data_IF_903961128226
#
_entry.id   IF_903961128226
#
_cell.length_a   1.000
_cell.length_b   1.000
_cell.length_c   1.000
_cell.angle_alpha   90.00
_cell.angle_beta   90.00
_cell.angle_gamma   90.00
#
_symmetry.space_group_name_H-M   'P 1'
#
loop_
_entity.id
_entity.type
_entity.pdbx_description
1 polymer ?
#
# COMPACT_ATOMS: atom_id res chain seq x y z
N UNK A 1 -40.77 -59.40 55.77
CA UNK A 1 -41.07 -59.76 54.16
C UNK A 1 -40.79 -58.19 53.44
N UNK A 2 -40.17 -58.60 52.08
CA UNK A 2 -39.97 -57.75 51.45
C UNK A 2 -41.29 -57.03 50.45
N UNK A 3 -41.28 -55.98 50.54
CA UNK A 3 -41.65 -55.51 48.70
C UNK A 3 -41.70 -53.90 48.39
N UNK A 4 -41.29 -53.75 47.12
CA UNK A 4 -40.60 -52.39 46.42
C UNK A 4 -41.91 -51.22 46.23
N UNK A 5 -42.01 -50.05 45.77
CA UNK A 5 -42.59 -49.73 44.89
C UNK A 5 -41.60 -47.85 45.14
N UNK A 6 -41.43 -47.71 43.97
CA UNK A 6 -40.34 -46.24 43.67
C UNK A 6 -41.41 -45.18 43.06
N UNK A 7 -41.08 -44.04 43.38
CA UNK A 7 -40.79 -42.96 42.52
C UNK A 7 -40.65 -41.50 43.09
N UNK A 8 -39.35 -41.12 43.21
CA UNK A 8 -38.59 -40.58 42.20
C UNK A 8 -37.65 -39.56 42.30
N UNK A 9 -36.36 -38.96 41.98
CA UNK A 9 -35.72 -38.19 41.82
C UNK A 9 -36.43 -36.62 41.39
N UNK A 10 -36.21 -35.77 42.19
CA UNK A 10 -35.76 -34.19 41.31
C UNK A 10 -35.06 -33.72 40.28
N UNK A 11 -35.02 -33.65 39.57
CA UNK A 11 -34.41 -33.39 38.30
C UNK A 11 -33.71 -31.84 38.02
N UNK A 12 -32.52 -31.65 38.96
CA UNK A 12 -31.51 -30.60 37.80
C UNK A 12 -31.14 -30.76 36.69
N UNK A 13 -31.99 -30.49 35.81
CA UNK A 13 -31.03 -30.03 34.12
C UNK A 13 -29.83 -29.26 34.50
N UNK A 14 -28.56 -29.60 34.24
CA UNK A 14 -27.14 -29.18 33.72
C UNK A 14 -27.68 -28.85 32.66
N UNK A 15 -28.03 -27.69 32.44
CA UNK A 15 -27.69 -27.26 30.83
C UNK A 15 -25.94 -27.20 30.58
N UNK A 16 -25.47 -28.14 30.15
CA UNK A 16 -24.17 -27.98 29.15
C UNK A 16 -23.87 -27.13 28.69
N UNK A 17 -22.95 -26.16 28.89
CA UNK A 17 -22.64 -25.26 28.11
C UNK A 17 -22.09 -25.68 26.49
N UNK A 18 -22.90 -24.93 25.59
CA UNK A 18 -22.57 -25.48 24.18
C UNK A 18 -20.83 -25.36 24.07
N UNK A 19 -20.30 -26.65 23.59
CA UNK A 19 -19.14 -26.68 23.11
C UNK A 19 -18.42 -26.18 21.90
N UNK A 20 -17.41 -25.18 22.15
CA UNK A 20 -17.34 -24.16 21.04
C UNK A 20 -16.24 -25.19 20.12
N UNK A 21 -16.39 -25.00 19.04
CA UNK A 21 -15.66 -25.88 18.02
C UNK A 21 -15.00 -25.18 17.80
N UNK A 22 -13.83 -25.22 18.01
CA UNK A 22 -12.09 -24.56 17.68
C UNK A 22 -11.52 -24.97 16.83
N UNK A 23 -12.42 -25.44 15.86
CA UNK A 23 -11.61 -25.29 14.29
C UNK A 23 -12.33 -24.31 13.33
N UNK A 24 -13.95 -23.71 13.91
CA UNK A 24 -14.16 -22.46 13.18
C UNK A 24 -14.42 -21.34 13.75
N UNK A 25 -13.65 -20.95 14.99
CA UNK A 25 -13.14 -19.98 15.79
C UNK A 25 -11.84 -19.56 15.63
N UNK A 26 -11.17 -18.19 15.95
CA UNK A 26 -9.82 -17.98 16.44
C UNK A 26 -9.78 -17.95 17.94
N UNK A 27 -8.45 -18.74 18.13
CA UNK A 27 -8.66 -18.91 19.47
C UNK A 27 -8.08 -17.53 20.61
N UNK A 28 -7.70 -16.88 19.90
CA UNK A 28 -7.28 -15.43 20.41
C UNK A 28 -8.16 -15.03 20.33
N UNK A 29 -8.58 -14.09 18.91
CA UNK A 29 -9.62 -12.79 19.16
C UNK A 29 -11.33 -13.35 19.70
N UNK A 30 -11.57 -14.93 19.47
CA UNK A 30 -12.69 -15.55 19.72
C UNK A 30 -13.92 -15.04 18.59
N UNK A 31 -13.13 -14.95 17.41
CA UNK A 31 -13.91 -13.90 16.34
C UNK A 31 -14.04 -15.57 15.62
N UNK A 32 -15.20 -15.35 14.46
CA UNK A 32 -15.28 -16.91 13.46
C UNK A 32 -14.10 -16.48 12.51
N UNK A 33 -13.58 -17.76 11.99
CA UNK A 33 -12.67 -17.97 11.07
C UNK A 33 -13.21 -17.57 9.80
N UNK A 34 -13.09 -16.24 8.88
CA UNK A 34 -13.35 -16.39 7.47
C UNK A 34 -13.37 -17.47 6.96
N UNK A 35 -14.81 -17.93 6.57
CA UNK A 35 -14.57 -19.05 5.46
C UNK A 35 -13.62 -19.13 4.05
N UNK A 36 -13.44 -20.11 4.20
CA UNK A 36 -12.31 -20.62 2.65
C UNK A 36 -12.88 -20.84 1.52
N UNK A 37 -13.42 -19.66 0.28
CA UNK A 37 -13.96 -19.84 -0.60
C UNK A 37 -13.35 -20.49 -1.57
N UNK A 38 -12.51 -21.76 -1.29
CA UNK A 38 -12.38 -22.93 -2.20
C UNK A 38 -11.28 -22.31 -3.05
N UNK A 39 -11.21 -22.92 -4.26
CA UNK A 39 -9.52 -22.95 -4.84
C UNK A 39 -9.44 -21.71 -5.76
N UNK A 40 -9.41 -19.82 -5.28
CA UNK A 40 -9.32 -19.17 -6.30
C UNK A 40 -8.40 -19.53 -7.72
N UNK A 41 -8.41 -19.08 -8.86
CA UNK A 41 -7.58 -19.18 -9.92
C UNK A 41 -6.61 -18.23 -9.47
N UNK A 42 -5.34 -18.21 -8.81
CA UNK A 42 -4.39 -17.65 -7.70
C UNK A 42 -3.56 -16.41 -8.81
N UNK A 43 -3.51 -16.65 -10.15
CA UNK A 43 -3.23 -16.38 -11.15
C UNK A 43 -3.87 -15.94 -12.38
N UNK A 44 -5.29 -15.85 -11.75
CA UNK A 44 -6.58 -15.43 -12.60
C UNK A 44 -6.52 -13.82 -12.98
N UNK A 45 -6.77 -13.19 -14.46
CA UNK A 45 -7.24 -11.85 -14.52
C UNK A 45 -7.88 -11.19 -13.50
N UNK A 46 -7.34 -10.41 -13.23
CA UNK A 46 -8.20 -9.77 -12.18
C UNK A 46 -9.03 -8.37 -13.12
N UNK A 47 -10.35 -8.22 -13.19
CA UNK A 47 -10.32 -7.17 -14.20
C UNK A 47 -10.65 -5.90 -12.97
N UNK A 48 -9.75 -4.79 -13.78
CA UNK A 48 -10.35 -3.44 -12.82
C UNK A 48 -12.22 -2.97 -12.80
N UNK A 49 -12.84 -3.58 -12.25
CA UNK A 49 -14.45 -3.37 -11.63
C UNK A 49 -14.36 -1.97 -11.25
N UNK A 50 -13.38 -1.26 -10.71
CA UNK A 50 -13.29 -0.14 -10.41
C UNK A 50 -12.63 0.83 -11.13
N UNK A 51 -12.36 0.85 -12.09
CA UNK A 51 -11.45 2.30 -13.17
C UNK A 51 -10.17 2.73 -12.17
N UNK A 52 -9.47 1.51 -11.57
CA UNK A 52 -8.59 2.71 -10.38
C UNK A 52 -7.58 3.04 -11.70
N UNK A 53 -7.52 1.89 -12.65
CA UNK A 53 -5.96 1.99 -13.55
C UNK A 53 -6.37 3.34 -14.51
N UNK A 54 -7.30 3.40 -14.80
CA UNK A 54 -7.48 3.97 -16.06
C UNK A 54 -6.63 3.70 -17.01
N UNK A 55 -5.87 2.58 -17.22
CA UNK A 55 -5.42 2.08 -17.95
C UNK A 55 -5.35 2.12 -19.92
N UNK A 56 -6.49 2.58 -20.16
CA UNK A 56 -6.86 2.83 -21.55
C UNK A 56 -6.22 4.14 -21.82
N UNK A 57 -5.83 4.84 -21.19
CA UNK A 57 -5.24 6.03 -21.48
C UNK A 57 -3.92 6.70 -20.98
N UNK A 58 -3.02 5.41 -21.16
CA UNK A 58 -1.62 5.44 -21.10
C UNK A 58 -0.81 4.66 -22.57
N UNK A 59 -0.52 6.17 -22.90
CA UNK A 59 0.66 5.58 -23.90
C UNK A 59 2.05 5.22 -23.22
N UNK A 60 2.84 4.20 -23.61
CA UNK A 60 4.39 4.05 -22.73
C UNK A 60 4.98 4.17 -23.32
N UNK A 61 6.27 5.16 -22.26
CA UNK A 61 7.25 5.57 -23.02
C UNK A 61 8.42 5.04 -23.17
N UNK A 62 9.17 5.70 -24.12
CA UNK A 62 10.29 4.67 -25.00
C UNK A 62 10.92 3.61 -23.52
N UNK A 63 11.76 2.39 -23.18
CA UNK A 63 12.25 2.03 -22.40
C UNK A 63 13.79 2.67 -22.26
N UNK A 64 14.22 2.11 -20.98
CA UNK A 64 15.13 2.92 -20.73
C UNK A 64 16.21 1.44 -20.35
N UNK A 65 17.28 1.44 -21.19
CA UNK A 65 18.21 0.33 -21.27
C UNK A 65 18.67 -0.08 -19.79
N UNK A 66 18.49 0.88 -18.82
CA UNK A 66 18.89 0.66 -17.37
C UNK A 66 17.44 0.19 -16.60
N UNK A 67 16.48 0.22 -16.74
CA UNK A 67 15.59 -0.23 -15.95
C UNK A 67 15.56 -1.60 -15.79
N UNK A 68 15.84 -2.40 -14.62
CA UNK A 68 15.29 -3.69 -14.35
C UNK A 68 14.08 -4.08 -13.40
N UNK A 69 13.25 -4.66 -13.86
CA UNK A 69 12.72 -5.52 -13.09
C UNK A 69 13.17 -6.88 -12.30
N UNK A 70 12.69 -7.08 -11.04
CA UNK A 70 13.33 -7.52 -10.86
C UNK A 70 12.36 -8.64 -9.42
N UNK A 71 11.82 -9.90 -10.36
CA UNK A 71 10.72 -10.73 -9.19
C UNK A 71 11.41 -11.47 -9.09
N UNK A 72 11.06 -12.51 -8.01
CA UNK A 72 11.29 -13.93 -7.33
C UNK A 72 11.21 -14.62 -9.08
N UNK A 73 12.07 -15.94 -9.22
CA UNK A 73 13.66 -16.16 -8.01
C UNK A 73 14.44 -15.21 -8.28
N UNK A 74 14.37 -14.13 -8.66
CA UNK A 74 15.55 -13.71 -9.56
C UNK A 74 15.98 -12.43 -7.72
N UNK A 75 17.26 -12.78 -7.29
CA UNK A 75 17.84 -11.55 -6.45
C UNK A 75 17.44 -10.56 -7.38
N UNK A 76 17.10 -9.23 -6.57
CA UNK A 76 17.56 -7.72 -7.24
C UNK A 76 18.81 -7.18 -7.07
N UNK A 77 19.09 -6.62 -8.37
CA UNK A 77 20.18 -6.02 -8.53
C UNK A 77 20.15 -4.46 -8.12
N UNK A 78 20.61 -4.04 -6.76
CA UNK A 78 20.45 -2.71 -6.63
C UNK A 78 21.89 -2.14 -7.19
N UNK A 79 20.85 -1.18 -7.70
CA UNK A 79 21.66 0.06 -8.40
C UNK A 79 21.53 1.21 -7.84
N UNK A 80 21.70 2.43 -7.92
CA UNK A 80 21.96 3.48 -7.41
C UNK A 80 20.68 4.08 -6.86
N UNK A 81 19.34 3.80 -7.74
CA UNK A 81 18.00 4.15 -7.33
C UNK A 81 17.36 2.98 -7.60
N UNK A 82 16.40 2.75 -6.61
CA UNK A 82 15.21 1.32 -6.70
C UNK A 82 13.81 1.67 -6.13
N UNK A 83 13.04 1.11 -6.23
CA UNK A 83 11.56 1.69 -6.02
C UNK A 83 10.67 -0.19 -6.09
N UNK A 84 10.34 -0.02 -4.46
CA UNK A 84 9.75 -0.97 -3.69
C UNK A 84 8.52 -0.69 -4.34
N UNK A 85 7.60 -1.43 -4.66
CA UNK A 85 6.02 -1.78 -4.59
C UNK A 85 5.19 -2.74 -3.90
N UNK A 86 5.00 -1.98 -2.60
CA UNK A 86 4.56 -2.78 -2.06
C UNK A 86 3.11 -2.44 -2.08
N UNK A 87 2.26 -2.95 -1.56
CA UNK A 87 1.01 -2.82 -1.79
C UNK A 87 -0.35 -4.24 -1.96
N UNK A 88 -1.45 -4.28 -2.35
CA UNK A 88 -2.10 -5.02 -2.77
C UNK A 88 -2.26 -5.89 -3.52
N UNK A 89 -1.90 -7.18 -3.18
CA UNK A 89 -1.36 -8.43 -3.97
C UNK A 89 -2.38 -9.67 -3.76
N UNK A 90 -3.20 -9.12 -3.18
CA UNK A 90 -4.46 -10.76 -2.83
C UNK A 90 -4.86 -10.95 -3.89
N UNK A 91 -4.23 -12.22 -4.12
CA UNK A 91 -4.44 -13.50 -5.35
C UNK A 91 -5.90 -13.73 -5.27
N UNK A 92 -6.33 -13.02 -6.90
CA UNK A 92 -8.09 -13.25 -6.95
C UNK A 92 -8.53 -12.05 -6.99
N UNK A 93 -8.07 -10.55 -5.93
CA UNK A 93 -8.79 -9.86 -5.53
C UNK A 93 -7.83 -8.05 -5.75
N UNK A 94 -6.71 -8.40 -5.78
CA UNK A 94 -6.14 -7.14 -6.26
C UNK A 94 -6.31 -6.97 -8.26
N UNK A 95 -6.09 -5.86 -8.10
CA UNK A 95 -6.25 -5.07 -10.23
C UNK A 95 -4.21 -5.53 -10.23
N UNK A 96 -4.04 -5.43 -11.76
CA UNK A 96 -2.98 -5.74 -12.37
C UNK A 96 -2.07 -4.60 -12.27
N UNK A 97 -2.11 -3.74 -10.46
CA UNK A 97 -1.70 -2.59 -11.10
C UNK A 97 0.18 -2.76 -11.05
N UNK A 98 0.78 -3.38 -10.50
CA UNK A 98 2.30 -3.67 -10.21
C UNK A 98 2.87 -3.64 -11.95
N UNK A 99 2.25 -4.85 -12.82
CA UNK A 99 2.76 -4.79 -14.24
C UNK A 99 2.88 -3.27 -14.76
N UNK A 100 1.67 -2.64 -14.74
CA UNK A 100 1.47 -1.73 -15.22
C UNK A 100 1.97 -0.30 -14.96
N UNK A 101 2.26 -0.34 -13.24
CA UNK A 101 3.25 0.87 -12.92
C UNK A 101 4.57 0.80 -13.61
N UNK A 102 5.26 -0.63 -13.79
CA UNK A 102 6.45 -1.00 -14.16
C UNK A 102 6.46 -0.16 -15.60
N UNK A 103 5.62 -0.53 -16.43
CA UNK A 103 5.59 -0.28 -17.54
C UNK A 103 5.33 1.20 -17.58
N UNK A 104 4.68 2.17 -16.62
CA UNK A 104 4.84 3.56 -16.67
C UNK A 104 6.21 4.47 -16.43
N UNK A 105 6.93 3.40 -15.48
CA UNK A 105 8.18 3.69 -14.72
C UNK A 105 9.44 3.25 -15.81
N UNK A 106 9.47 2.74 -16.47
CA UNK A 106 10.63 1.99 -17.51
C UNK A 106 11.50 2.72 -17.93
N UNK A 107 10.98 4.24 -18.67
CA UNK A 107 11.72 4.98 -18.79
C UNK A 107 12.79 5.80 -18.13
N UNK A 108 12.45 5.41 -16.87
CA UNK A 108 13.73 5.45 -15.50
C UNK A 108 15.02 4.99 -15.57
N UNK A 109 16.04 5.10 -15.15
CA UNK A 109 17.19 4.23 -14.93
C UNK A 109 17.00 3.46 -13.41
N UNK A 110 15.95 2.86 -13.44
CA UNK A 110 15.83 2.21 -11.99
C UNK A 110 15.51 0.95 -11.27
N UNK A 111 15.90 0.36 -10.73
CA UNK A 111 15.53 -0.96 -10.09
C UNK A 111 14.17 -1.23 -9.69
N UNK A 112 13.30 -1.60 -9.72
CA UNK A 112 12.16 -1.93 -9.65
C UNK A 112 11.87 -3.56 -8.73
N UNK A 113 11.88 -3.74 -7.73
CA UNK A 113 11.06 -4.71 -7.08
C UNK A 113 9.86 -5.22 -6.23
N UNK A 114 9.54 -6.23 -6.61
CA UNK A 114 8.45 -6.97 -5.89
C UNK A 114 8.09 -6.75 -4.91
N UNK A 115 9.00 -8.36 -4.98
CA UNK A 115 9.32 -9.02 -3.61
C UNK A 115 10.60 -9.72 -3.52
N UNK A 116 10.66 -8.77 -2.29
CA UNK A 116 11.99 -9.82 -1.64
C UNK A 116 11.99 -9.36 0.23
N UNK A 117 12.44 -10.16 1.09
CA UNK A 117 12.32 -9.89 2.10
C UNK A 117 12.86 -8.60 2.91
N UNK A 118 14.02 -8.10 2.14
CA UNK A 118 14.89 -6.85 2.51
C UNK A 118 15.16 -5.90 1.58
N UNK A 119 13.69 -6.11 1.07
CA UNK A 119 13.84 -4.91 -0.35
C UNK A 119 13.23 -3.66 0.06
N UNK A 120 12.29 -3.62 1.31
CA UNK A 120 11.67 -2.53 2.13
C UNK A 120 13.00 -1.69 2.40
N UNK A 121 13.95 -2.11 3.05
CA UNK A 121 15.15 -1.84 3.28
C UNK A 121 16.44 -0.81 2.45
N UNK A 122 16.48 -1.48 1.34
CA UNK A 122 17.16 -1.77 0.30
C UNK A 122 16.84 -0.51 -0.88
N UNK A 123 15.37 -0.30 -0.70
CA UNK A 123 14.80 0.59 -1.95
C UNK A 123 15.09 1.76 -0.99
N UNK A 124 15.44 2.79 -2.37
CA UNK A 124 15.66 4.17 -2.50
C UNK A 124 14.28 4.90 -2.25
N UNK A 125 12.80 4.20 -2.58
CA UNK A 125 11.68 4.55 -2.68
C UNK A 125 10.56 3.02 -2.37
N UNK A 126 9.96 3.63 -1.57
CA UNK A 126 8.91 2.66 -1.05
C UNK A 126 7.37 3.29 -1.57
N UNK A 127 7.03 2.63 -2.55
CA UNK A 127 5.32 2.66 -3.43
C UNK A 127 4.58 2.00 -2.58
N UNK A 128 3.38 2.57 -1.76
CA UNK A 128 2.43 1.16 -1.07
C UNK A 128 0.90 1.88 -1.84
N UNK A 129 0.10 0.67 -2.71
CA UNK A 129 -0.62 0.79 -2.94
C UNK A 129 -1.55 0.08 -2.86
N UNK A 130 -2.91 0.78 -2.18
CA UNK A 130 -4.09 0.51 -1.75
C UNK A 130 -5.21 0.08 -2.73
N UNK A 131 -5.61 -1.20 -2.87
CA UNK A 131 -6.90 -1.56 -3.76
C UNK A 131 -7.98 -1.61 -2.94
N UNK A 132 -9.19 -1.15 -3.70
CA UNK A 132 -10.30 -0.56 -3.11
C UNK A 132 -10.62 -2.50 -2.71
N UNK A 133 -10.52 -3.45 -3.65
CA UNK A 133 -11.43 -4.54 -3.64
C UNK A 133 -10.11 -5.66 -2.22
N UNK A 134 -9.66 -4.78 -1.95
CA UNK A 134 -8.58 -5.84 -0.59
C UNK A 134 -8.80 -5.16 0.34
N UNK A 135 -8.38 -6.09 1.21
CA UNK A 135 -8.02 -5.61 2.89
C UNK A 135 -6.73 -5.45 3.34
N UNK A 136 -5.18 -5.82 2.31
CA UNK A 136 -4.13 -5.68 2.32
C UNK A 136 -3.55 -5.25 4.29
N UNK A 137 -3.66 -6.76 5.26
CA UNK A 137 -3.37 -6.26 6.44
C UNK A 137 -1.76 -6.00 6.29
N UNK A 138 -1.05 -7.03 5.84
CA UNK A 138 0.59 -7.29 5.81
C UNK A 138 0.85 -5.37 5.30
N UNK A 139 0.21 -5.36 4.37
CA UNK A 139 0.58 -3.51 3.71
C UNK A 139 0.70 -2.53 4.44
N UNK A 140 -0.53 -2.47 5.64
CA UNK A 140 -0.59 -1.39 6.26
C UNK A 140 0.33 -1.98 7.49
N UNK A 141 0.81 -3.38 8.02
CA UNK A 141 1.66 -3.12 8.65
C UNK A 141 2.93 -2.77 8.17
N UNK A 142 3.31 -2.98 6.78
CA UNK A 142 4.62 -2.50 6.24
C UNK A 142 4.20 -0.98 6.30
N UNK A 143 3.49 -0.47 5.88
CA UNK A 143 3.46 1.46 5.92
C UNK A 143 4.05 1.55 7.10
N UNK A 144 2.95 0.98 8.28
CA UNK A 144 3.39 1.10 9.67
C UNK A 144 4.58 1.38 10.15
N UNK A 145 5.87 0.56 9.65
CA UNK A 145 7.21 -0.06 9.72
C UNK A 145 7.80 1.32 8.98
N UNK A 146 7.17 1.86 8.04
CA UNK A 146 8.52 2.43 7.27
C UNK A 146 7.81 3.92 6.99
N UNK A 147 6.95 4.50 7.79
CA UNK A 147 6.38 6.18 7.72
C UNK A 147 7.62 6.74 8.44
N UNK A 148 8.47 6.34 8.98
CA UNK A 148 9.33 7.23 9.83
C UNK A 148 10.86 7.38 8.78
N UNK A 149 10.79 6.64 7.81
CA UNK A 149 11.63 6.45 6.79
C UNK A 149 12.28 7.51 5.77
N UNK A 150 11.21 8.33 5.52
CA UNK A 150 11.16 9.66 4.26
C UNK A 150 11.15 8.73 3.08
N UNK A 151 11.03 7.68 2.59
CA UNK A 151 10.83 7.13 1.21
C UNK A 151 9.58 6.62 0.89
N UNK A 152 8.82 6.50 1.63
CA UNK A 152 6.93 6.47 1.66
C UNK A 152 6.74 7.52 0.21
N UNK A 153 5.62 6.43 -0.05
CA UNK A 153 4.92 7.72 -0.85
C UNK A 153 3.60 6.31 -0.87
N UNK A 154 2.36 7.26 -0.82
CA UNK A 154 0.84 6.06 -0.74
C UNK A 154 -0.15 6.83 -1.63
N UNK A 155 -0.69 5.65 -2.77
CA UNK A 155 -1.77 5.29 -3.20
C UNK A 155 -2.51 4.69 -2.29
N UNK A 156 -4.11 5.09 -2.11
CA UNK A 156 -5.32 4.71 -1.19
C UNK A 156 -6.11 5.16 -2.06
N UNK A 157 -7.12 4.17 -2.90
CA UNK A 157 -8.07 4.08 -3.51
C UNK A 157 -9.35 4.39 -2.26
N UNK A 158 -9.61 5.85 -2.74
CA UNK A 158 -10.91 6.27 -1.86
C UNK A 158 -12.13 5.28 -0.96
N UNK A 159 -12.23 4.25 -1.58
CA UNK A 159 -12.97 3.15 -1.53
C UNK A 159 -12.17 1.91 -0.78
N UNK A 160 -11.10 2.09 -0.47
CA UNK A 160 -10.33 0.92 0.38
C UNK A 160 -10.88 0.96 1.79
N UNK A 161 -11.26 -0.20 2.24
CA UNK A 161 -12.20 -0.61 3.77
C UNK A 161 -11.50 0.09 4.80
N UNK A 162 -10.09 0.47 4.99
CA UNK A 162 -9.02 1.01 6.35
C UNK A 162 -8.69 2.45 5.35
N UNK A 163 -9.30 3.05 4.55
CA UNK A 163 -9.15 3.81 3.97
C UNK A 163 -8.70 5.41 5.15
N UNK A 164 -9.34 5.75 6.00
CA UNK A 164 -8.92 6.40 7.02
C UNK A 164 -8.05 6.56 7.61
N UNK A 165 -8.10 5.10 8.26
CA UNK A 165 -6.39 4.78 8.95
C UNK A 165 -5.11 5.23 8.29
N UNK A 166 -4.93 4.96 6.94
CA UNK A 166 -4.03 4.75 6.05
C UNK A 166 -3.65 6.59 6.02
N UNK A 167 -5.14 7.27 5.75
CA UNK A 167 -4.64 8.62 5.83
C UNK A 167 -4.34 9.62 6.53
N UNK A 168 -5.17 8.90 8.20
CA UNK A 168 -4.63 9.09 9.16
C UNK A 168 -2.90 9.32 9.57
N UNK A 169 -2.66 7.80 9.19
CA UNK A 169 -1.30 7.57 9.19
C UNK A 169 -0.03 8.22 8.39
N UNK A 170 -0.81 8.62 7.05
CA UNK A 170 0.08 9.50 6.58
C UNK A 170 0.21 11.28 6.59
N UNK A 171 -1.03 10.96 7.14
CA UNK A 171 -1.01 12.46 7.58
C UNK A 171 -0.44 13.18 8.71
N UNK A 172 -0.29 12.15 9.53
CA UNK A 172 0.84 12.30 11.04
C UNK A 172 2.17 12.40 10.62
N UNK A 173 2.55 11.13 9.90
CA UNK A 173 3.65 11.47 9.56
C UNK A 173 4.38 12.11 8.54
N UNK A 174 3.68 12.96 7.96
CA UNK A 174 3.58 13.89 6.69
C UNK A 174 3.79 13.18 5.38
N UNK A 175 3.40 11.92 5.04
CA UNK A 175 3.40 11.13 4.00
C UNK A 175 2.89 11.61 2.61
N UNK A 176 3.43 11.82 1.54
CA UNK A 176 2.79 12.33 0.43
C UNK A 176 1.49 11.06 -0.46
N UNK A 177 -0.03 11.37 0.23
CA UNK A 177 -0.60 10.55 -0.50
C UNK A 177 -1.23 11.03 -1.45
N UNK A 178 -1.97 9.82 -2.54
CA UNK A 178 -2.81 10.39 -3.57
C UNK A 178 -4.29 8.95 -3.67
N UNK A 179 -5.23 9.32 -3.70
CA UNK A 179 -6.15 8.56 -3.95
C UNK A 179 -6.41 8.13 -5.41
N UNK A 180 -5.74 8.47 -6.72
CA UNK A 180 -6.10 7.60 -7.44
C UNK A 180 -4.22 7.08 -8.41
N UNK A 181 -4.54 6.29 -8.93
CA UNK A 181 -3.21 5.44 -9.74
C UNK A 181 -3.01 6.43 -10.47
N UNK A 182 -3.63 7.60 -11.31
CA UNK A 182 -2.47 8.35 -12.30
C UNK A 182 -1.52 9.34 -11.72
N UNK A 183 -2.27 9.69 -10.38
CA UNK A 183 -0.94 10.73 -9.96
C UNK A 183 0.24 10.06 -9.33
N UNK A 184 -0.54 9.03 -8.81
CA UNK A 184 0.66 7.96 -8.56
C UNK A 184 2.21 8.04 -9.19
N UNK A 185 2.68 7.88 -10.38
CA UNK A 185 3.36 7.60 -11.04
C UNK A 185 4.52 8.90 -10.94
N UNK A 186 3.79 10.13 -11.12
CA UNK A 186 4.22 11.79 -10.74
C UNK A 186 4.91 12.04 -9.46
N UNK A 187 3.98 11.21 -7.92
CA UNK A 187 4.15 11.37 -6.72
C UNK A 187 5.80 10.61 -6.44
N UNK A 188 6.04 9.03 -7.32
CA UNK A 188 7.15 8.55 -7.48
C UNK A 188 8.16 9.15 -7.51
N UNK A 189 7.79 9.71 -9.39
CA UNK A 189 8.58 10.69 -9.86
C UNK A 189 9.13 11.96 -8.97
N UNK A 190 8.38 12.77 -8.14
CA UNK A 190 8.94 13.34 -7.28
C UNK A 190 9.54 13.07 -6.59
N UNK A 191 9.08 12.01 -5.90
CA UNK A 191 10.11 11.13 -4.44
C UNK A 191 11.51 10.93 -5.09
N UNK A 192 11.57 10.34 -5.80
CA UNK A 192 12.86 9.87 -6.85
C UNK A 192 13.85 10.94 -6.98
N UNK A 193 12.88 12.31 -7.53
CA UNK A 193 13.81 13.25 -7.62
C UNK A 193 14.91 14.23 -6.09
N UNK A 194 13.98 13.89 -5.33
CA UNK A 194 14.22 14.30 -3.87
C UNK A 194 15.14 13.31 -3.35
N UNK A 195 15.23 11.92 -3.71
CA UNK A 195 16.02 11.22 -3.44
C UNK A 195 17.52 11.55 -3.83
N UNK A 196 17.59 12.51 -5.04
CA UNK A 196 18.65 13.14 -5.87
C UNK A 196 19.01 12.44 -6.93
N UNK A 197 17.91 11.87 -7.54
CA UNK A 197 17.49 11.36 -8.80
C UNK A 197 17.64 12.58 -10.15
N UNK A 198 18.76 12.19 -10.97
CA UNK A 198 18.54 13.64 -11.95
C UNK A 198 18.25 13.02 -13.59
N UNK A 199 18.88 11.57 -13.72
CA UNK A 199 18.65 11.17 -15.38
C UNK A 199 17.44 10.77 -14.70
N UNK A 200 16.84 10.87 -15.99
CA UNK A 200 15.64 10.57 -16.64
C UNK A 200 14.64 11.92 -15.58
N UNK A 201 14.98 12.57 -15.21
CA UNK A 201 13.71 13.50 -14.38
C UNK A 201 13.92 14.68 -15.35
N UNK A 202 15.34 15.36 -16.06
CA UNK A 202 15.18 16.19 -16.65
C UNK A 202 15.49 15.60 -18.32
N UNK A 203 14.50 16.02 -18.89
CA UNK A 203 14.13 15.39 -20.59
C UNK A 203 14.21 16.25 -21.43
N UNK A 204 14.57 16.87 -22.55
CA UNK A 204 13.68 17.73 -23.82
C UNK A 204 12.50 17.15 -24.47
N UNK A 205 12.08 17.78 -26.02
CA UNK A 205 10.86 17.24 -25.92
C UNK A 205 11.16 15.87 -26.89
N UNK A 206 12.18 15.68 -27.23
CA UNK A 206 12.47 14.60 -27.91
C UNK A 206 13.07 12.57 -26.32
N UNK A 207 12.72 13.62 -25.37
CA UNK A 207 13.26 12.49 -24.38
C UNK A 207 14.30 12.28 -23.75
N UNK A 208 15.46 13.27 -24.31
CA UNK A 208 16.70 12.88 -24.32
C UNK A 208 17.13 13.53 -22.82
N UNK A 209 17.53 13.01 -22.21
CA UNK A 209 18.31 13.79 -20.82
C UNK A 209 19.03 15.52 -21.45
N UNK A 210 18.39 16.21 -20.76
CA UNK A 210 19.21 18.16 -20.29
C UNK A 210 19.31 18.19 -19.67
N UNK A 211 20.46 19.38 -19.30
CA UNK A 211 20.12 19.83 -18.03
C UNK A 211 20.16 21.40 -18.25
N UNK A 212 19.99 21.89 -20.20
CA UNK A 212 19.46 22.93 -20.26
C UNK A 212 17.59 22.97 -19.97
N UNK A 213 17.80 24.80 -19.22
CA UNK A 213 16.82 25.12 -19.20
C UNK A 213 15.66 25.18 -19.83
N UNK A 214 16.25 25.82 -21.16
CA UNK A 214 15.34 26.07 -22.56
C UNK A 214 15.12 24.91 -23.25
N UNK A 215 15.71 23.87 -23.26
CA UNK A 215 15.32 22.27 -24.03
C UNK A 215 14.71 21.76 -23.31
N UNK A 216 13.84 22.04 -21.95
CA UNK A 216 13.62 21.00 -21.19
C UNK A 216 11.83 20.62 -21.41
N UNK A 217 11.70 20.00 -21.43
CA UNK A 217 10.09 19.43 -21.75
C UNK A 217 9.60 19.99 -20.48
N UNK A 218 8.80 20.51 -20.21
CA UNK A 218 8.18 20.93 -19.23
C UNK A 218 7.02 19.72 -18.78
N UNK A 219 6.33 19.16 -19.17
CA UNK A 219 5.08 18.17 -19.33
C UNK A 219 6.03 16.74 -18.48
N UNK A 220 6.92 16.45 -19.60
CA UNK A 220 8.14 15.14 -18.98
C UNK A 220 9.00 15.07 -17.65
N UNK A 221 9.67 16.73 -17.72
CA UNK A 221 9.97 16.66 -16.97
C UNK A 221 10.14 17.53 -15.66
N UNK A 222 10.83 16.53 -14.18
CA UNK A 222 10.34 17.04 -12.93
C UNK A 222 11.93 17.85 -12.09
N UNK A 223 11.73 18.75 -12.35
CA UNK A 223 12.37 19.52 -11.15
C UNK A 223 12.19 19.57 -10.15
N UNK A 224 13.37 20.13 -9.04
CA UNK A 224 13.47 19.72 -7.43
C UNK A 224 12.41 20.54 -7.39
N UNK A 225 12.04 21.93 -7.60
CA UNK A 225 11.33 22.57 -6.75
C UNK A 225 9.95 22.48 -7.77
N UNK A 226 9.44 21.66 -8.86
CA UNK A 226 8.10 20.66 -8.78
C UNK A 226 7.65 19.52 -7.66
N UNK A 227 9.00 18.87 -7.80
CA UNK A 227 8.65 18.01 -7.31
C UNK A 227 8.75 18.29 -5.64
N UNK A 228 9.32 19.15 -5.14
CA UNK A 228 9.01 19.24 -3.56
C UNK A 228 7.72 20.32 -3.47
N UNK A 229 7.13 21.19 -4.17
CA UNK A 229 5.77 21.35 -4.75
C UNK A 229 4.85 20.74 -4.64
N UNK A 230 5.05 19.38 -5.78
CA UNK A 230 3.69 18.26 -5.68
C UNK A 230 3.74 17.62 -4.27
N UNK A 231 5.22 16.98 -3.78
CA UNK A 231 5.21 16.22 -2.69
C UNK A 231 4.51 16.77 -1.73
N UNK A 232 4.74 18.05 -1.10
CA UNK A 232 3.95 19.19 -0.08
C UNK A 232 2.41 19.03 -0.38
N UNK A 233 1.99 19.30 -1.49
CA UNK A 233 0.34 19.40 -2.09
C UNK A 233 0.01 18.43 -1.88
N UNK A 234 0.60 17.02 -1.66
CA UNK A 234 0.00 15.81 -1.13
C UNK A 234 0.09 15.35 -0.18
N UNK A 235 0.69 16.63 0.98
CA UNK A 235 0.44 15.98 2.21
C UNK A 235 -0.69 16.38 3.00
N UNK A 236 -1.48 15.66 3.41
CA UNK A 236 -2.72 15.77 3.66
C UNK A 236 -3.02 16.70 5.06
N UNK A 237 -3.93 18.00 5.09
CA UNK A 237 -3.31 18.91 6.07
C UNK A 237 -5.28 18.57 7.01
N UNK A 238 -4.97 18.66 8.28
CA UNK A 238 -5.97 18.69 8.93
C UNK A 238 -6.87 19.42 9.08
N UNK A 239 -7.63 20.29 8.32
CA UNK A 239 -8.53 21.13 8.47
C UNK A 239 -9.23 20.65 9.33
N UNK A 240 -9.01 21.98 10.59
CA UNK A 240 -9.88 21.80 11.73
C UNK A 240 -10.17 20.81 12.72
N UNK A 241 -9.69 19.72 13.19
CA UNK A 241 -9.06 19.09 14.28
C UNK A 241 -8.59 19.37 15.40
N UNK A 242 -8.87 20.89 16.82
CA UNK A 242 -8.43 20.90 17.50
C UNK A 242 -8.48 20.00 18.51
N UNK A 243 -7.35 19.54 19.31
CA UNK A 243 -7.32 18.54 20.12
C UNK A 243 -7.80 19.05 21.33
N UNK A 244 -8.61 19.12 21.86
CA UNK A 244 -9.54 19.03 23.21
C UNK A 244 -9.21 17.77 23.88
N UNK A 245 -7.65 17.84 24.35
CA UNK A 245 -7.15 17.07 25.41
C UNK A 245 -7.12 17.94 26.60
N UNK A 246 -8.19 18.38 27.13
CA UNK A 246 -7.19 18.84 28.32
C UNK A 246 -7.06 18.24 29.31
N UNK A 247 -5.69 17.95 29.40
CA UNK A 247 -4.79 17.72 30.76
C UNK A 247 -5.45 17.88 31.73
N UNK A 248 -6.48 16.90 32.54
CA UNK A 248 -6.20 16.82 33.88
C UNK A 248 -5.12 17.16 34.53
N UNK A 249 -4.49 18.34 34.91
CA UNK A 249 -3.69 18.74 35.76
C UNK A 249 -3.80 18.06 37.18
N UNK A 250 -3.28 16.97 37.58
CA UNK A 250 -3.38 16.84 38.87
C UNK A 250 -3.20 17.72 39.70
N UNK A 251 -4.24 17.91 40.49
CA UNK A 251 -4.21 19.11 41.82
C UNK A 251 -3.83 18.37 43.19
N UNK A 252 -2.16 19.02 43.28
CA UNK A 252 -1.96 18.65 44.85
C UNK A 252 -2.75 18.81 45.69
N UNK A 253 -3.73 18.36 46.57
CA UNK A 253 -3.56 18.28 47.98
C UNK A 253 -3.39 17.25 49.05
#
# INVERSE_FOLDING_TARGET
MASVCYTSAENVLSVAAPKIDHSKVCVLCKQPKEQDKGPRKIDGHVPDIYNQLNASSYDPPTKNPRFKHCMPPCNPVYEKFSLFFAGSIEMGKAVQWQPLLADILHDLPITQVDWELDALTESTVICFFFDANTTSPVTMCELGLWVHSGKVVVCCDNRFWKGGNVHLVCERYQIPLVTNFKDLSDLIRAKLRTQGMVEGMLVDEDGNMTREKKNLDNKRSMTMAKAEELLASKVLKLQGRAPNVQVMTGGTI
#
